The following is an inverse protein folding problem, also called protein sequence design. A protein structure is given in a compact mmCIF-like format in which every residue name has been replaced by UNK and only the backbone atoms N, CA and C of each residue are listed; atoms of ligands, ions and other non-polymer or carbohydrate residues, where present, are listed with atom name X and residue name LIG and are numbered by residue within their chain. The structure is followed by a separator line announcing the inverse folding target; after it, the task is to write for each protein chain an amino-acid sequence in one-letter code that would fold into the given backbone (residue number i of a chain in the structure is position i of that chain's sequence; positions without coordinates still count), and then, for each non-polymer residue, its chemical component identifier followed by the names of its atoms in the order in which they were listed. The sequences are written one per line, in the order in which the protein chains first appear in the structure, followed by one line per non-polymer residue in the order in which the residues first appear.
data_IF_909486105619
#
_entry.id   IF_909486105619
#
_cell.length_a   1.000
_cell.length_b   1.000
_cell.length_c   1.000
_cell.angle_alpha   90.00
_cell.angle_beta   90.00
_cell.angle_gamma   90.00
#
_symmetry.space_group_name_H-M   'P 1'
#
loop_
_entity.id
_entity.type
_entity.pdbx_description
1 polymer ?
#
# COMPACT_ATOMS: atom_id res chain seq x y z
N UNK A 1 8.29 13.99 4.41
CA UNK A 1 8.87 12.27 4.02
C UNK A 1 7.53 11.38 4.03
N UNK A 2 7.87 10.71 2.65
CA UNK A 2 6.65 10.16 1.86
C UNK A 2 6.79 9.10 1.33
N UNK A 3 5.45 8.33 1.94
CA UNK A 3 5.57 7.13 0.90
C UNK A 3 5.37 7.18 -0.40
N UNK A 4 5.90 6.66 -1.66
CA UNK A 4 5.20 6.93 -2.50
C UNK A 4 4.72 5.22 -3.77
N UNK A 5 3.66 5.39 -4.21
CA UNK A 5 3.69 4.31 -5.00
C UNK A 5 3.88 4.52 -6.45
N UNK A 6 4.35 2.91 -6.63
CA UNK A 6 5.24 3.23 -8.19
C UNK A 6 4.05 2.10 -9.16
N UNK A 7 3.39 2.25 -9.70
CA UNK A 7 3.22 1.34 -10.69
C UNK A 7 3.53 0.14 -11.06
N UNK A 8 3.67 -1.30 -11.28
CA UNK A 8 4.57 -2.09 -11.90
C UNK A 8 5.66 -2.29 -10.74
N UNK A 9 5.82 -1.68 -10.17
CA UNK A 9 7.44 -1.47 -9.15
C UNK A 9 6.98 -1.46 -7.61
N UNK A 10 6.11 -0.94 -6.87
CA UNK A 10 5.93 -1.44 -5.90
C UNK A 10 5.94 -0.04 -5.10
N UNK A 11 6.45 0.20 -4.14
CA UNK A 11 6.70 0.98 -2.85
C UNK A 11 7.84 1.66 -2.57
N UNK A 12 8.20 3.08 -2.37
CA UNK A 12 9.71 3.69 -2.23
C UNK A 12 8.90 4.24 -1.16
N UNK A 13 10.10 3.99 0.02
CA UNK A 13 9.78 4.10 1.79
C UNK A 13 10.36 5.82 2.22
N UNK A 14 10.03 6.31 2.38
CA UNK A 14 10.66 7.47 3.39
C UNK A 14 11.88 7.47 3.65
N UNK A 15 12.58 8.65 3.71
CA UNK A 15 13.91 8.79 4.43
C UNK A 15 14.70 8.18 3.59
N UNK A 16 14.60 7.65 2.29
CA UNK A 16 15.84 6.99 1.55
C UNK A 16 15.88 5.66 2.17
N UNK A 17 15.06 4.84 3.01
CA UNK A 17 15.26 3.56 3.67
C UNK A 17 14.98 2.59 2.54
N UNK A 18 14.51 2.58 1.25
CA UNK A 18 14.54 1.84 0.06
C UNK A 18 13.71 1.93 -0.82
N UNK A 19 13.30 0.76 -1.65
CA UNK A 19 12.13 0.17 -2.02
C UNK A 19 11.71 -1.04 -2.12
N UNK A 20 10.56 -1.12 -1.40
CA UNK A 20 9.98 -2.57 -1.44
C UNK A 20 9.15 -2.86 -2.83
N UNK A 21 10.06 -3.57 -3.47
CA UNK A 21 9.71 -4.18 -4.94
C UNK A 21 8.97 -5.38 -5.11
N UNK A 22 8.06 -5.13 -5.95
CA UNK A 22 7.56 -6.49 -7.18
C UNK A 22 8.56 -7.14 -7.30
N UNK A 23 8.50 -8.62 -7.46
CA UNK A 23 9.56 -10.11 -7.06
C UNK A 23 10.34 -10.12 -6.32
N UNK A 24 10.59 -8.78 -5.02
CA UNK A 24 11.58 -9.64 -3.74
C UNK A 24 10.46 -10.99 -3.49
N UNK A 25 11.62 -11.32 -2.44
CA UNK A 25 11.97 -12.86 -1.64
C UNK A 25 11.51 -11.97 -0.20
N UNK A 26 10.13 -12.71 0.81
CA UNK A 26 10.46 -12.44 1.47
C UNK A 26 11.51 -11.77 2.72
N UNK A 27 12.61 -12.06 2.23
CA UNK A 27 13.85 -11.99 3.61
C UNK A 27 14.39 -10.91 2.95
N UNK A 28 14.76 -10.21 1.60
CA UNK A 28 15.00 -9.26 0.68
C UNK A 28 13.87 -8.08 0.90
N UNK A 29 12.63 -8.04 0.97
CA UNK A 29 11.81 -7.10 1.54
C UNK A 29 11.46 -6.83 2.93
N UNK A 30 11.42 -7.88 3.85
CA UNK A 30 11.88 -7.68 5.63
C UNK A 30 12.62 -6.63 5.76
N UNK A 31 14.00 -7.22 4.57
CA UNK A 31 15.23 -6.15 5.71
C UNK A 31 14.80 -4.91 4.94
N UNK A 32 14.57 -4.39 3.51
CA UNK A 32 14.24 -3.45 3.06
C UNK A 32 13.49 -2.17 4.26
N UNK A 33 12.06 -3.24 4.61
CA UNK A 33 11.68 -2.12 5.39
C UNK A 33 12.07 -1.82 7.06
N UNK A 34 12.74 -2.89 7.27
CA UNK A 34 13.39 -3.34 8.66
C UNK A 34 14.35 -1.80 9.14
N UNK A 35 14.75 -1.19 7.90
CA UNK A 35 15.61 0.29 7.66
C UNK A 35 14.85 1.76 8.12
N UNK A 36 13.17 1.08 8.04
CA UNK A 36 11.87 2.02 8.73
C UNK A 36 11.08 2.03 9.53
N UNK A 37 11.30 0.98 10.18
CA UNK A 37 10.88 0.70 11.30
C UNK A 37 10.34 -1.16 12.08
N UNK A 38 10.67 -1.73 12.82
CA UNK A 38 10.34 -3.06 13.15
C UNK A 38 9.30 -3.87 12.81
N UNK A 39 10.02 -5.00 11.84
CA UNK A 39 8.92 -5.82 10.84
C UNK A 39 8.29 -6.57 12.14
N UNK A 40 7.11 -6.59 11.95
CA UNK A 40 6.06 -7.65 12.38
C UNK A 40 5.67 -8.57 11.77
N UNK A 41 6.55 -9.91 11.74
CA UNK A 41 5.75 -11.05 11.29
C UNK A 41 4.49 -11.47 12.20
N UNK A 42 3.83 -12.02 10.92
CA UNK A 42 2.01 -12.77 11.60
C UNK A 42 1.21 -11.83 11.38
N UNK A 43 0.82 -12.13 10.25
CA UNK A 43 -0.65 -12.42 10.15
C UNK A 43 -1.02 -13.95 9.43
N UNK A 44 -2.01 -14.43 9.59
CA UNK A 44 -2.61 -15.29 8.48
C UNK A 44 -3.27 -14.86 7.48
N UNK A 45 -2.82 -14.84 6.04
CA UNK A 45 -3.88 -14.26 5.18
C UNK A 45 -3.65 -15.43 4.24
N UNK A 46 -5.08 -15.72 4.22
CA UNK A 46 -5.57 -17.04 3.31
C UNK A 46 -5.19 -16.69 2.12
N UNK A 47 -4.72 -18.09 1.00
CA UNK A 47 -3.95 -18.22 0.26
C UNK A 47 -2.70 -17.16 -0.29
N UNK A 48 -2.09 -16.70 1.56
CA UNK A 48 -0.64 -15.71 0.95
C UNK A 48 0.67 -17.62 0.95
N UNK A 49 1.58 -17.52 0.80
CA UNK A 49 2.77 -17.99 1.12
C UNK A 49 3.47 -17.39 2.40
N UNK A 50 3.63 -15.72 2.52
CA UNK A 50 4.17 -15.08 3.18
C UNK A 50 3.39 -13.89 3.31
N UNK A 51 3.40 -13.26 4.41
CA UNK A 51 3.27 -11.93 4.63
C UNK A 51 4.18 -11.44 5.86
N UNK A 52 3.87 -9.76 5.54
CA UNK A 52 5.12 -8.99 6.84
C UNK A 52 3.88 -7.58 7.27
N UNK A 53 4.31 -7.39 8.17
CA UNK A 53 3.73 -5.50 8.42
C UNK A 53 4.50 -4.91 9.07
N UNK A 54 4.32 -3.28 8.72
CA UNK A 54 5.25 -2.70 9.90
C UNK A 54 4.36 -1.54 9.66
N UNK A 55 4.53 -1.21 10.69
CA UNK A 55 3.56 0.70 11.51
C UNK A 55 4.93 1.69 11.14
N UNK A 56 4.79 3.01 10.44
CA UNK A 56 5.62 4.29 10.67
C UNK A 56 4.76 4.96 10.36
N UNK A 57 4.83 5.93 11.75
CA UNK A 57 3.82 7.28 11.81
C UNK A 57 2.62 7.53 11.14
N UNK A 58 1.97 6.14 11.58
CA UNK A 58 0.24 5.64 11.44
C UNK A 58 -0.05 5.35 10.07
N UNK A 59 0.99 5.36 9.42
CA UNK A 59 0.54 4.01 8.44
C UNK A 59 1.19 2.60 8.11
N UNK A 60 0.45 2.30 8.03
CA UNK A 60 0.67 0.62 7.93
C UNK A 60 1.13 -0.05 6.83
N UNK A 61 1.88 -0.65 6.49
CA UNK A 61 2.18 -1.05 5.19
C UNK A 61 2.34 -2.96 5.37
N UNK A 62 1.18 -3.20 4.42
CA UNK A 62 0.70 -5.08 4.00
C UNK A 62 1.74 -5.12 3.20
N UNK A 63 2.85 -6.26 3.29
CA UNK A 63 3.51 -6.97 1.98
C UNK A 63 3.45 -8.26 2.28
N UNK A 64 3.14 -8.96 0.99
CA UNK A 64 2.64 -10.62 0.86
C UNK A 64 2.61 -11.09 -1.20
N UNK A 65 2.95 -12.30 -0.77
CA UNK A 65 3.00 -13.09 -1.89
C UNK A 65 2.07 -13.87 -1.58
N UNK A 66 0.83 -13.92 -3.18
CA UNK A 66 -0.32 -15.12 -2.93
C UNK A 66 0.22 -16.17 -3.28
N UNK A 67 -0.44 -17.36 -3.12
CA UNK A 67 -0.30 -18.21 -3.95
C UNK A 67 -0.28 -18.76 -5.13
N UNK A 68 -0.87 -17.87 -6.28
CA UNK A 68 -0.79 -17.35 -7.21
C UNK A 68 0.58 -16.76 -8.24
N UNK A 69 1.28 -16.09 -7.04
CA UNK A 69 2.31 -15.28 -7.26
C UNK A 69 3.71 -16.41 -7.83
N UNK A 70 4.57 -15.80 -8.94
CA UNK A 70 5.64 -16.75 -9.60
C UNK A 70 6.18 -16.47 -8.27
N UNK A 71 7.16 -17.88 -7.92
CA UNK A 71 8.00 -17.91 -7.14
C UNK A 71 8.19 -17.41 -5.85
N UNK A 72 6.94 -17.43 -5.59
CA UNK A 72 6.04 -17.07 -4.06
C UNK A 72 7.43 -15.75 -3.57
N UNK A 73 7.48 -14.74 -4.86
CA UNK A 73 7.78 -13.45 -4.38
C UNK A 73 6.75 -12.46 -4.31
N UNK A 74 6.92 -11.66 -3.98
CA UNK A 74 6.46 -9.94 -3.48
C UNK A 74 5.46 -9.79 -4.77
N UNK A 75 3.91 -10.03 -4.77
CA UNK A 75 2.74 -9.46 -6.05
C UNK A 75 1.69 -8.43 -5.31
N UNK A 76 2.11 -8.41 -4.05
CA UNK A 76 0.64 -7.45 -3.53
C UNK A 76 1.29 -6.27 -2.18
N UNK A 77 1.05 -5.67 -2.46
CA UNK A 77 1.23 -4.60 -1.43
C UNK A 77 0.00 -3.72 -1.07
N UNK A 78 0.24 -3.63 0.43
CA UNK A 78 -1.67 -2.62 0.93
C UNK A 78 -0.51 -1.56 1.88
N UNK A 79 -0.96 -0.28 1.75
CA UNK A 79 -0.74 1.19 2.67
C UNK A 79 -2.01 1.75 3.23
N UNK A 80 -2.14 1.69 4.55
CA UNK A 80 -3.15 1.86 5.25
C UNK A 80 -2.91 2.77 6.25
N UNK A 81 -3.78 3.31 6.35
CA UNK A 81 -3.83 4.12 7.95
C UNK A 81 -4.70 3.53 9.00
N UNK A 82 -3.50 3.83 10.24
CA UNK A 82 -3.64 2.70 11.75
C UNK A 82 -5.68 3.34 12.17
N UNK A 83 -5.62 3.85 11.80
CA UNK A 83 -7.25 4.95 11.88
C UNK A 83 -8.17 4.01 10.82
N UNK A 84 -9.34 3.55 11.08
CA UNK A 84 -10.32 2.75 10.42
C UNK A 84 -11.18 3.88 9.73
N UNK A 85 -11.57 5.17 10.23
CA UNK A 85 -12.49 5.83 9.74
C UNK A 85 -11.69 7.31 9.71
N UNK A 86 -10.92 8.23 8.75
CA UNK A 86 -9.86 9.22 9.21
C UNK A 86 -11.18 10.39 8.93
N UNK A 87 -11.02 11.40 9.73
CA UNK A 87 -11.46 12.51 9.68
C UNK A 87 -10.84 13.73 8.90
N UNK A 88 -9.64 13.54 9.04
CA UNK A 88 -8.33 14.44 8.75
C UNK A 88 -7.47 13.82 8.02
N UNK A 89 -6.36 14.69 7.02
CA UNK A 89 -5.27 14.06 6.31
C UNK A 89 -4.06 13.59 7.49
N UNK A 90 -3.52 12.56 6.64
CA UNK A 90 -2.98 11.76 6.83
C UNK A 90 -0.98 12.86 7.56
N UNK A 91 -0.55 12.53 8.56
CA UNK A 91 0.33 13.45 9.00
C UNK A 91 1.58 12.79 7.67
N UNK A 92 1.64 11.70 7.49
CA UNK A 92 2.29 11.72 6.43
C UNK A 92 2.08 11.64 5.03
N UNK A 93 2.34 11.78 3.84
CA UNK A 93 1.71 11.79 2.65
C UNK A 93 2.00 10.42 2.04
N UNK A 94 1.35 9.90 1.14
CA UNK A 94 1.95 8.72 0.38
C UNK A 94 1.13 8.75 -1.13
N UNK A 95 1.86 9.61 -1.73
CA UNK A 95 2.32 10.09 -3.16
C UNK A 95 1.72 8.89 -3.99
N UNK A 96 1.27 9.21 -4.66
CA UNK A 96 0.74 8.41 -6.33
C UNK A 96 1.07 9.74 -7.59
N UNK A 97 2.21 9.89 -8.07
CA UNK A 97 2.74 10.94 -8.67
C UNK A 97 2.78 12.11 -8.00
N UNK A 98 1.89 12.90 -8.59
CA UNK A 98 1.66 14.50 -8.16
C UNK A 98 0.61 14.80 -6.87
N UNK A 99 -0.26 13.03 -6.97
CA UNK A 99 -1.19 13.32 -5.55
C UNK A 99 -1.30 12.86 -4.46
N UNK A 100 -1.51 13.08 -3.37
CA UNK A 100 -1.03 12.65 -1.81
C UNK A 100 -2.65 12.11 -1.89
N UNK A 101 -2.69 10.81 -2.02
CA UNK A 101 -3.78 9.87 -1.57
C UNK A 101 -4.12 10.17 -0.24
N UNK A 102 -3.59 10.68 0.76
CA UNK A 102 -4.41 10.30 2.19
C UNK A 102 -4.60 12.12 2.80
N UNK A 103 -4.38 13.23 1.32
CA UNK A 103 -3.95 14.29 1.79
C UNK A 103 -5.55 14.93 1.92
N UNK A 104 -6.04 14.58 0.84
CA UNK A 104 -7.33 15.03 0.39
C UNK A 104 -8.86 13.82 0.83
N UNK A 105 -10.05 14.47 0.64
CA UNK A 105 -11.11 13.50 0.70
C UNK A 105 -11.48 12.51 -0.56
N UNK A 106 -12.29 11.46 -0.07
CA UNK A 106 -12.17 10.58 -1.56
C UNK A 106 -12.78 11.10 -2.79
N UNK A 107 -14.15 11.69 -2.87
CA UNK A 107 -14.57 12.40 -3.88
C UNK A 107 -13.79 13.30 -4.73
N UNK A 108 -12.91 14.19 -4.12
CA UNK A 108 -11.89 15.39 -4.69
C UNK A 108 -10.81 14.34 -5.48
N UNK A 109 -9.92 12.78 -4.75
CA UNK A 109 -9.25 12.34 -5.26
C UNK A 109 -10.09 11.29 -6.48
N UNK A 110 -11.04 10.91 -6.00
CA UNK A 110 -11.77 10.34 -7.99
C UNK A 110 -11.93 11.42 -8.44
N UNK A 111 -11.99 12.75 -8.88
CA UNK A 111 -12.33 13.01 -9.63
C UNK A 111 -11.13 13.62 -10.47
N UNK A 112 -9.40 13.37 -9.81
CA UNK A 112 -8.21 13.98 -10.31
C UNK A 112 -8.05 12.55 -10.85
N UNK A 113 -8.36 11.17 -10.31
CA UNK A 113 -7.91 10.06 -10.46
C UNK A 113 -8.61 9.14 -12.11
N UNK A 114 -7.26 8.72 -12.54
CA UNK A 114 -7.96 7.91 -13.64
C UNK A 114 -8.58 6.92 -13.62
N UNK A 115 -10.00 6.34 -14.11
CA UNK A 115 -10.48 5.05 -13.84
C UNK A 115 -10.06 3.43 -14.09
N UNK A 116 -8.76 3.55 -14.47
CA UNK A 116 -7.99 2.51 -14.60
C UNK A 116 -6.70 2.30 -13.00
N UNK A 117 -6.29 3.75 -12.47
CA UNK A 117 -5.76 3.90 -11.35
C UNK A 117 -6.64 3.45 -10.04
N UNK A 118 -7.77 4.21 -10.27
CA UNK A 118 -9.09 3.63 -9.41
C UNK A 118 -9.14 2.41 -8.85
N UNK A 119 -9.24 2.04 -9.83
CA UNK A 119 -9.10 0.09 -9.83
C UNK A 119 -8.57 -0.55 -9.25
N UNK A 120 -7.25 0.02 -9.53
CA UNK A 120 -5.75 -0.38 -9.26
C UNK A 120 -5.49 -0.13 -7.31
N UNK A 121 -5.54 1.01 -7.33
CA UNK A 121 -5.66 1.74 -6.19
C UNK A 121 -6.46 1.70 -4.66
N UNK A 122 -7.53 1.56 -5.21
CA UNK A 122 -8.74 1.91 -3.98
C UNK A 122 -9.53 0.64 -4.26
N UNK A 123 -9.70 0.43 -2.98
CA UNK A 123 -11.02 -0.97 -2.99
C UNK A 123 -11.84 -0.52 -2.74
N UNK A 124 -13.03 -1.85 -3.37
CA UNK A 124 -13.94 -2.16 -3.81
C UNK A 124 -14.99 -1.90 -3.64
N UNK A 125 -15.20 -1.40 -2.56
CA UNK A 125 -16.13 -0.36 -1.70
C UNK A 125 -15.75 0.82 -1.00
N UNK A 126 -15.01 1.80 -1.94
CA UNK A 126 -14.73 3.15 -1.65
C UNK A 126 -16.13 3.55 -1.87
N UNK A 127 -17.08 4.51 -1.52
CA UNK A 127 -18.04 5.10 -1.93
C UNK A 127 -17.21 6.72 -2.78
N UNK A 128 -17.35 6.71 -3.51
CA UNK A 128 -16.54 7.89 -4.61
C UNK A 128 -16.99 9.30 -4.17
N UNK A 129 -18.11 9.32 -3.76
CA UNK A 129 -18.94 10.80 -3.11
C UNK A 129 -18.68 11.04 -1.96
N UNK A 130 -17.78 9.99 -1.00
CA UNK A 130 -17.44 10.11 0.51
C UNK A 130 -16.99 11.31 0.41
N UNK A 131 -16.88 12.18 1.53
CA UNK A 131 -16.51 13.60 2.22
C UNK A 131 -15.37 12.87 2.95
N UNK A 132 -15.28 11.59 3.88
CA UNK A 132 -14.39 11.32 4.56
C UNK A 132 -13.19 11.02 3.75
N UNK A 133 -11.56 10.66 4.43
CA UNK A 133 -10.20 10.19 3.57
C UNK A 133 -10.12 9.30 3.89
N UNK A 134 -9.67 8.65 2.73
CA UNK A 134 -9.10 7.39 2.31
C UNK A 134 -8.22 6.81 3.53
N UNK A 135 -8.66 5.36 4.14
CA UNK A 135 -7.84 4.66 4.54
C UNK A 135 -7.09 3.79 4.57
N UNK A 136 -7.31 3.43 2.84
CA UNK A 136 -6.38 2.09 2.50
C UNK A 136 -6.18 1.97 1.13
N UNK A 137 -5.62 2.11 0.06
CA UNK A 137 -4.44 1.48 -0.93
C UNK A 137 -3.76 0.88 -0.71
N UNK A 138 -3.83 0.10 -2.36
CA UNK A 138 -3.27 -1.14 -2.93
C UNK A 138 -2.27 -0.75 -4.19
N UNK A 139 -1.30 -2.08 -4.40
CA UNK A 139 -0.65 -2.10 -5.43
C UNK A 139 -0.75 -3.84 -5.66
N UNK A 140 -0.78 -3.52 -6.83
CA UNK A 140 -1.04 -5.65 -7.35
C UNK A 140 0.01 -5.20 -8.52
N UNK A 141 0.81 -6.99 -8.84
CA UNK A 141 1.31 -6.69 -9.95
C UNK A 141 1.28 -8.18 -10.41
N UNK A 142 0.46 -9.48 -8.94
CA UNK A 142 -0.13 -10.13 -9.88
C UNK A 142 -1.45 -10.26 -9.92
N UNK A 143 -1.42 -10.99 -10.98
CA UNK A 143 -3.52 -10.73 -11.36
C UNK A 143 -3.63 -12.43 -10.97
N UNK A 144 -3.73 -12.35 -9.44
CA UNK A 144 -4.56 -13.30 -8.38
C UNK A 144 -6.02 -12.39 -8.00
N UNK A 145 -6.83 -13.83 -8.79
CA UNK A 145 -8.21 -12.94 -8.45
C UNK A 145 -8.39 -11.71 -7.80
N UNK A 146 -9.29 -10.89 -9.10
CA UNK A 146 -10.22 -9.75 -8.61
C UNK A 146 -11.39 -10.08 -8.89
#
# INVERSE_FOLDING_TARGET
MTFQLVPGTGLVLPANAGVLRFGMTEHAAQWTASTLADIRAGGWICGAHWTFFFVHRGVLVTAYACTACAEQAMGHLAVERTERVPDRAADVPVAFGDFDLFGYPIHELTEVLDPSDRKLLLPANVNPHSTHYLSAVRLDACEGDR
#
